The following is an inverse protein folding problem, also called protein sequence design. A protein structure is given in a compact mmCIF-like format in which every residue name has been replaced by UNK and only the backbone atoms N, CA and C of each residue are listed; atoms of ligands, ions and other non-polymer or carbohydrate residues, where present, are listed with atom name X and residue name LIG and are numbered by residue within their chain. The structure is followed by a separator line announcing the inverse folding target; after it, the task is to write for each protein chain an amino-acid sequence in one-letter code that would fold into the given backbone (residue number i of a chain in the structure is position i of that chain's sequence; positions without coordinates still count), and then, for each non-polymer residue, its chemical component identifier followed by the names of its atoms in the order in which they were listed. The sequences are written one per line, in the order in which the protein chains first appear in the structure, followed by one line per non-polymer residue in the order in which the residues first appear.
data_IF_005094121968
#
_entry.id   IF_005094121968
#
_cell.length_a   1.000
_cell.length_b   1.000
_cell.length_c   1.000
_cell.angle_alpha   90.00
_cell.angle_beta   90.00
_cell.angle_gamma   90.00
#
_symmetry.space_group_name_H-M   'P 1'
#
loop_
_entity.id
_entity.type
_entity.pdbx_description
1 polymer ?
#
# COMPACT_ATOMS: atom_id res chain seq x y z
N UNK A 1 39.13 7.88 -35.83
CA UNK A 1 38.14 8.41 -34.99
C UNK A 1 37.08 6.81 -34.18
N UNK A 2 37.54 7.06 -32.78
CA UNK A 2 36.36 6.25 -32.07
C UNK A 2 35.01 6.89 -32.67
N UNK A 3 33.73 5.79 -33.16
CA UNK A 3 32.38 6.06 -32.80
C UNK A 3 32.14 6.77 -31.70
N UNK A 4 31.89 7.54 -31.00
CA UNK A 4 30.70 7.92 -29.82
C UNK A 4 30.56 6.45 -29.93
N UNK A 5 30.42 5.86 -28.80
CA UNK A 5 29.30 4.69 -28.30
C UNK A 5 28.28 5.56 -27.23
N UNK A 6 27.09 5.40 -27.95
CA UNK A 6 26.06 6.18 -26.93
C UNK A 6 25.26 4.71 -25.85
N UNK A 7 25.26 5.16 -24.82
CA UNK A 7 24.82 4.85 -23.22
C UNK A 7 23.24 5.09 -22.88
N UNK A 8 22.57 4.47 -22.63
CA UNK A 8 21.58 4.61 -22.40
C UNK A 8 20.89 4.52 -20.51
N UNK A 9 21.33 5.07 -19.75
CA UNK A 9 21.11 4.66 -18.58
C UNK A 9 20.02 5.22 -17.53
N UNK A 10 18.88 4.11 -16.92
CA UNK A 10 17.67 4.68 -16.62
C UNK A 10 17.68 4.97 -15.36
N UNK A 11 17.41 5.97 -14.86
CA UNK A 11 17.18 6.45 -13.55
C UNK A 11 16.02 6.07 -13.23
N UNK A 12 16.04 5.26 -12.16
CA UNK A 12 14.59 4.96 -10.99
C UNK A 12 14.59 5.94 -9.48
N UNK A 13 13.62 6.35 -9.60
CA UNK A 13 13.64 7.17 -8.08
C UNK A 13 12.93 6.19 -7.26
N UNK A 14 12.58 6.99 -6.20
CA UNK A 14 12.00 6.07 -4.68
C UNK A 14 10.54 5.85 -5.03
N UNK A 15 9.74 6.43 -6.19
CA UNK A 15 8.48 6.03 -6.35
C UNK A 15 8.35 5.07 -7.65
N UNK A 16 9.29 4.68 -7.92
CA UNK A 16 9.76 3.77 -9.62
C UNK A 16 9.53 4.46 -10.73
N UNK A 17 9.93 5.19 -10.50
CA UNK A 17 9.69 6.25 -11.89
C UNK A 17 10.49 6.20 -12.67
N UNK A 18 10.88 5.76 -13.44
CA UNK A 18 11.97 5.84 -14.65
C UNK A 18 12.51 6.96 -15.68
N UNK A 19 13.28 7.41 -15.98
CA UNK A 19 13.66 8.39 -16.47
C UNK A 19 15.36 8.19 -17.40
N UNK A 20 14.79 7.79 -18.39
CA UNK A 20 15.95 7.41 -19.14
C UNK A 20 16.93 8.63 -20.09
N UNK A 21 18.23 8.51 -19.58
CA UNK A 21 19.06 9.35 -20.30
C UNK A 21 20.24 8.90 -20.86
N UNK A 22 20.07 9.75 -22.04
CA UNK A 22 20.96 9.10 -23.11
C UNK A 22 22.21 10.05 -23.24
N UNK A 23 23.62 9.31 -22.96
CA UNK A 23 24.44 10.09 -22.91
C UNK A 23 25.97 8.90 -23.80
N UNK A 24 26.96 10.04 -23.94
CA UNK A 24 27.91 9.55 -25.01
C UNK A 24 29.33 9.22 -24.13
N UNK A 25 29.52 7.86 -24.15
CA UNK A 25 30.89 7.10 -23.17
C UNK A 25 31.66 7.50 -23.05
N UNK A 26 32.42 8.50 -23.57
CA UNK A 26 33.41 9.40 -22.84
C UNK A 26 33.17 10.75 -21.95
N UNK A 27 32.22 11.09 -21.51
CA UNK A 27 31.44 11.72 -20.95
C UNK A 27 31.32 11.16 -19.05
N UNK A 28 31.36 12.14 -18.48
CA UNK A 28 31.35 11.52 -17.12
C UNK A 28 30.02 11.55 -16.24
N UNK A 29 30.56 10.64 -14.99
CA UNK A 29 29.03 10.55 -13.92
C UNK A 29 28.45 11.29 -13.26
N UNK A 30 29.60 12.50 -13.22
CA UNK A 30 29.30 14.22 -12.94
C UNK A 30 28.31 14.27 -13.91
N UNK A 31 28.95 14.73 -15.57
CA UNK A 31 27.39 14.61 -16.67
C UNK A 31 26.26 14.12 -16.30
N UNK A 32 25.85 12.86 -16.32
CA UNK A 32 25.50 11.86 -16.52
C UNK A 32 24.41 12.77 -15.37
N UNK A 33 24.54 12.52 -14.30
CA UNK A 33 23.76 13.06 -12.92
C UNK A 33 23.18 14.66 -13.69
N UNK A 34 24.24 15.20 -13.79
CA UNK A 34 23.50 16.68 -14.18
C UNK A 34 22.81 16.84 -15.41
N UNK A 35 22.71 15.92 -16.46
CA UNK A 35 21.74 15.13 -17.46
C UNK A 35 20.30 15.02 -16.94
N UNK A 36 20.29 14.35 -16.02
CA UNK A 36 19.30 13.77 -15.12
C UNK A 36 18.20 14.53 -13.95
N UNK A 37 18.95 15.30 -13.61
CA UNK A 37 18.54 17.02 -12.29
C UNK A 37 18.49 17.93 -13.70
N UNK A 38 18.63 17.80 -14.90
CA UNK A 38 18.25 19.21 -15.61
C UNK A 38 16.90 18.67 -16.53
N UNK A 39 16.79 17.57 -16.54
CA UNK A 39 15.50 16.71 -17.15
C UNK A 39 14.47 17.12 -15.86
N UNK A 40 14.18 16.90 -14.84
CA UNK A 40 13.57 16.69 -13.37
C UNK A 40 13.16 18.08 -13.48
N UNK A 41 14.37 19.14 -13.19
CA UNK A 41 13.99 20.67 -13.31
C UNK A 41 12.74 21.25 -14.61
N UNK A 42 12.93 20.59 -16.03
CA UNK A 42 12.09 20.81 -16.43
C UNK A 42 10.59 20.25 -16.53
N UNK A 43 10.29 19.09 -16.02
CA UNK A 43 9.27 18.55 -15.70
C UNK A 43 8.65 19.62 -14.20
N UNK A 44 9.19 20.24 -14.09
CA UNK A 44 8.74 20.56 -12.62
C UNK A 44 8.79 20.31 -11.54
N UNK A 45 9.41 19.01 -11.16
CA UNK A 45 9.74 18.31 -10.52
C UNK A 45 10.68 19.34 -9.58
N UNK A 46 10.18 19.84 -8.49
CA UNK A 46 11.07 20.39 -7.40
C UNK A 46 12.25 19.22 -7.43
N UNK A 47 13.57 19.42 -7.65
CA UNK A 47 14.62 19.10 -6.65
C UNK A 47 15.27 19.93 -6.01
N UNK A 48 14.51 19.68 -4.96
CA UNK A 48 15.26 20.53 -3.40
C UNK A 48 16.13 19.81 -3.18
N UNK A 49 17.27 20.82 -3.22
CA UNK A 49 18.82 20.82 -2.46
C UNK A 49 19.18 19.15 -3.29
N UNK A 50 20.27 19.24 -3.85
CA UNK A 50 20.71 18.43 -4.95
C UNK A 50 22.32 17.55 -3.85
N UNK A 51 22.15 18.26 -2.67
CA UNK A 51 23.30 17.69 -2.04
C UNK A 51 22.39 16.83 -1.08
N UNK A 52 21.33 16.44 -0.88
CA UNK A 52 20.29 15.10 -0.30
C UNK A 52 20.23 14.27 -1.06
N UNK A 53 20.73 14.36 -2.10
CA UNK A 53 20.26 12.64 -3.89
C UNK A 53 21.66 11.82 -3.62
N UNK A 54 21.21 10.86 -3.21
CA UNK A 54 22.45 9.82 -4.08
C UNK A 54 21.73 9.38 -5.43
N UNK A 55 22.76 8.97 -5.96
CA UNK A 55 22.70 7.65 -7.00
C UNK A 55 23.70 6.20 -6.23
N UNK A 56 22.77 5.72 -6.88
CA UNK A 56 23.21 4.28 -6.07
C UNK A 56 23.43 3.13 -7.96
N UNK A 57 24.66 2.94 -8.07
CA UNK A 57 24.60 1.77 -9.20
C UNK A 57 25.44 0.89 -8.80
N UNK A 58 24.92 -0.55 -9.17
CA UNK A 58 25.05 -1.61 -8.58
C UNK A 58 25.53 -2.20 -7.04
N UNK A 59 24.58 -0.94 -6.15
CA UNK A 59 24.83 -1.34 -4.44
C UNK A 59 25.96 -0.02 -4.17
N UNK A 60 26.79 0.47 -4.92
CA UNK A 60 27.44 1.22 -4.78
C UNK A 60 27.11 2.82 -5.12
N UNK A 61 27.56 3.86 -4.13
CA UNK A 61 26.98 5.03 -4.25
C UNK A 61 27.73 5.78 -5.19
N UNK A 62 27.22 6.19 -6.27
CA UNK A 62 27.71 7.32 -7.06
C UNK A 62 28.42 8.35 -6.15
N UNK A 63 29.86 9.10 -6.34
CA UNK A 63 29.61 10.50 -5.80
C UNK A 63 29.18 11.09 -6.85
N UNK A 64 28.55 12.14 -6.76
CA UNK A 64 28.30 13.48 -7.49
C UNK A 64 29.30 14.31 -7.94
N UNK A 65 29.85 15.05 -6.82
CA UNK A 65 30.53 16.03 -7.18
C UNK A 65 32.04 15.64 -7.75
N UNK A 66 32.68 16.08 -8.30
CA UNK A 66 34.15 15.64 -8.90
C UNK A 66 34.02 14.00 -9.42
N UNK A 67 33.20 13.99 -9.97
CA UNK A 67 33.26 12.17 -10.19
C UNK A 67 33.38 11.87 -12.04
N UNK A 68 34.68 12.12 -12.08
CA UNK A 68 35.19 12.22 -13.50
C UNK A 68 35.76 10.57 -14.08
N UNK A 69 34.78 10.24 -13.27
CA UNK A 69 34.95 8.57 -14.03
C UNK A 69 34.25 8.31 -15.06
N UNK A 70 34.65 8.10 -16.58
CA UNK A 70 33.99 7.53 -17.45
C UNK A 70 32.52 6.62 -17.49
N UNK A 71 31.94 7.01 -18.50
CA UNK A 71 30.46 6.34 -18.27
C UNK A 71 30.93 5.12 -18.89
N UNK A 72 32.13 4.85 -19.94
CA UNK A 72 32.35 3.14 -20.24
C UNK A 72 33.08 2.47 -19.32
N UNK A 73 33.33 3.12 -18.20
CA UNK A 73 34.42 2.38 -16.99
C UNK A 73 33.33 2.04 -15.78
N UNK A 74 32.07 2.82 -15.69
CA UNK A 74 31.27 2.58 -14.88
C UNK A 74 29.85 1.96 -14.63
N UNK A 75 29.26 2.03 -16.67
CA UNK A 75 28.43 0.78 -16.61
C UNK A 75 28.56 0.41 -17.49
N UNK A 76 28.70 -0.89 -17.44
CA UNK A 76 28.61 -2.36 -17.84
C UNK A 76 26.87 -2.56 -18.96
N UNK A 77 27.09 -2.33 -19.98
CA UNK A 77 26.02 -2.98 -20.90
C UNK A 77 24.44 -2.38 -20.21
N UNK A 78 23.74 -1.12 -20.55
CA UNK A 78 22.67 -0.30 -19.85
C UNK A 78 22.79 -0.03 -18.28
N UNK A 79 23.46 0.72 -17.72
CA UNK A 79 22.82 1.06 -16.37
C UNK A 79 21.80 1.19 -15.50
N UNK A 80 21.06 0.72 -14.98
CA UNK A 80 20.35 1.19 -13.62
C UNK A 80 20.83 1.98 -12.68
N UNK A 81 20.50 3.40 -12.48
CA UNK A 81 20.88 4.35 -11.06
C UNK A 81 19.65 4.22 -10.22
N UNK A 82 19.80 3.67 -9.46
CA UNK A 82 18.33 4.09 -8.31
C UNK A 82 19.17 5.31 -7.41
N UNK A 83 17.47 6.11 -7.29
CA UNK A 83 17.67 7.71 -6.87
C UNK A 83 17.49 7.43 -5.63
N UNK A 84 18.10 7.84 -4.83
CA UNK A 84 17.58 7.94 -3.29
C UNK A 84 17.83 8.98 -2.77
N UNK A 85 16.62 9.71 -2.09
CA UNK A 85 16.86 10.57 -1.39
C UNK A 85 17.54 11.11 0.08
N UNK A 86 18.45 11.23 0.51
CA UNK A 86 19.18 11.39 1.91
C UNK A 86 18.44 12.64 2.57
N UNK A 87 17.18 12.67 3.26
CA UNK A 87 16.76 13.78 4.19
C UNK A 87 16.55 13.11 5.63
N UNK A 88 17.67 11.80 5.75
CA UNK A 88 16.88 11.46 6.81
C UNK A 88 17.45 11.86 8.17
N UNK A 89 19.13 12.54 8.31
CA UNK A 89 18.96 13.42 9.42
C UNK A 89 18.64 15.18 9.14
N UNK A 90 18.29 15.25 8.47
CA UNK A 90 17.93 16.60 8.22
C UNK A 90 16.06 16.93 8.75
N UNK A 91 15.24 15.69 7.79
CA UNK A 91 14.25 15.64 7.79
C UNK A 91 13.10 14.94 9.29
N UNK A 92 14.05 13.75 10.02
CA UNK A 92 14.12 13.77 11.14
C UNK A 92 14.26 14.35 12.77
N UNK A 93 14.89 15.57 12.17
CA UNK A 93 15.00 16.48 13.35
C UNK A 93 13.51 17.53 13.29
N UNK A 94 12.51 16.95 12.14
CA UNK A 94 11.21 17.52 12.25
C UNK A 94 10.35 16.88 12.99
N UNK A 95 10.81 15.72 13.30
CA UNK A 95 9.94 14.53 13.85
C UNK A 95 9.91 14.85 15.10
N UNK A 96 8.83 15.09 15.98
CA UNK A 96 9.04 14.85 17.53
C UNK A 96 7.86 14.56 18.19
N UNK A 97 8.10 14.06 19.39
CA UNK A 97 6.99 13.44 20.42
C UNK A 97 6.46 12.39 19.88
N UNK A 98 7.24 11.09 19.42
CA UNK A 98 6.90 10.05 19.05
C UNK A 98 6.09 9.09 20.07
N UNK A 99 5.01 8.64 19.67
CA UNK A 99 4.28 8.28 20.36
C UNK A 99 4.07 6.48 19.89
N UNK A 100 3.83 5.72 20.39
CA UNK A 100 3.65 4.42 19.73
C UNK A 100 1.99 4.26 19.37
N UNK A 101 1.35 4.21 18.56
CA UNK A 101 0.70 3.58 18.09
C UNK A 101 0.44 1.95 17.79
N UNK A 102 1.00 1.55 16.95
CA UNK A 102 1.21 -0.01 16.48
C UNK A 102 2.60 -0.30 16.70
N UNK A 103 2.82 -1.40 17.23
CA UNK A 103 4.53 -2.14 17.33
C UNK A 103 3.88 -3.80 16.48
N UNK A 104 4.73 -4.27 15.46
CA UNK A 104 4.66 -5.50 15.00
C UNK A 104 5.42 -5.72 14.46
N UNK A 105 6.30 -7.18 14.33
CA UNK A 105 6.96 -7.72 13.75
C UNK A 105 7.73 -6.41 12.79
N UNK A 106 6.98 -5.93 11.50
CA UNK A 106 7.52 -5.87 10.74
C UNK A 106 7.35 -4.48 10.65
N UNK A 107 6.67 -3.84 11.28
CA UNK A 107 6.05 -2.28 10.99
C UNK A 107 5.96 -1.82 12.49
N UNK A 108 6.17 -0.64 12.36
CA UNK A 108 5.56 0.03 13.87
C UNK A 108 4.96 1.31 13.02
N UNK A 109 3.92 1.79 13.66
CA UNK A 109 3.28 3.16 13.37
C UNK A 109 2.82 4.06 15.30
N UNK A 110 3.93 4.93 14.80
CA UNK A 110 3.91 6.36 15.55
C UNK A 110 2.85 7.36 15.32
N UNK A 111 2.10 7.81 16.56
CA UNK A 111 1.51 9.64 16.33
C UNK A 111 2.78 10.06 16.76
N UNK A 112 3.00 11.04 16.06
CA UNK A 112 4.09 11.96 15.93
C UNK A 112 4.11 13.96 15.87
N UNK A 113 4.86 14.82 16.33
CA UNK A 113 4.60 16.09 15.07
C UNK A 113 5.77 15.82 14.18
N UNK A 114 5.43 16.20 13.09
CA UNK A 114 5.72 16.45 11.90
C UNK A 114 5.94 18.13 11.50
N UNK A 115 7.18 19.01 11.93
CA UNK A 115 7.07 20.24 11.83
C UNK A 115 6.04 20.61 13.13
N UNK A 116 4.67 21.69 12.59
CA UNK A 116 3.55 22.09 13.48
C UNK A 116 2.77 20.99 13.25
N UNK A 117 2.14 19.85 12.59
CA UNK A 117 1.29 18.53 12.08
C UNK A 117 1.48 17.54 12.70
N UNK A 118 0.60 17.29 13.72
CA UNK A 118 0.20 15.77 14.24
C UNK A 118 -0.24 14.54 12.58
N UNK A 119 0.40 13.76 13.23
CA UNK A 119 0.49 12.59 11.69
C UNK A 119 0.47 11.77 12.15
N UNK A 120 0.90 10.21 11.32
CA UNK A 120 0.96 8.96 11.41
C UNK A 120 2.21 8.52 10.83
N UNK A 121 3.21 7.84 11.66
CA UNK A 121 4.86 7.49 11.01
C UNK A 121 4.59 6.28 11.21
N UNK A 122 4.61 5.63 9.44
CA UNK A 122 4.45 4.02 9.86
C UNK A 122 5.95 3.75 8.97
N UNK A 123 6.77 2.90 9.95
CA UNK A 123 8.52 2.72 9.72
C UNK A 123 8.43 1.17 9.78
N UNK A 124 9.01 0.43 8.86
CA UNK A 124 8.96 -0.99 8.08
C UNK A 124 10.10 -1.15 7.87
N UNK A 125 10.54 -1.96 8.96
CA UNK A 125 12.17 -2.32 10.06
C UNK A 125 12.45 -2.85 8.43
N UNK A 126 13.63 -2.74 8.09
CA UNK A 126 14.62 -3.25 6.99
C UNK A 126 14.77 -4.61 7.80
N UNK A 127 15.45 -5.17 8.68
CA UNK A 127 16.21 -5.64 9.01
C UNK A 127 15.54 -7.37 9.23
N UNK A 128 13.98 -6.81 9.76
CA UNK A 128 13.09 -7.91 9.65
C UNK A 128 12.63 -8.71 8.54
N UNK A 129 12.60 -7.39 7.85
CA UNK A 129 11.95 -8.10 6.01
C UNK A 129 13.58 -8.79 5.61
N UNK A 130 15.13 -8.32 5.77
CA UNK A 130 15.89 -9.06 5.91
C UNK A 130 16.02 -10.78 6.03
N UNK A 131 15.51 -11.33 6.91
CA UNK A 131 15.78 -12.22 8.50
C UNK A 131 14.30 -12.83 7.49
N UNK A 132 13.58 -12.50 7.32
CA UNK A 132 12.19 -13.38 6.74
C UNK A 132 12.98 -13.88 5.39
N UNK A 133 13.28 -13.06 4.65
CA UNK A 133 13.89 -13.60 3.53
C UNK A 133 14.87 -14.94 3.25
N UNK A 134 15.67 -14.13 4.31
CA UNK A 134 16.99 -15.37 4.61
C UNK A 134 16.39 -16.80 4.97
N UNK A 135 15.18 -16.53 6.03
CA UNK A 135 14.69 -18.09 5.93
C UNK A 135 13.97 -18.58 5.39
N UNK A 136 12.86 -17.68 4.36
CA UNK A 136 12.20 -18.66 3.30
C UNK A 136 12.96 -18.77 2.10
N UNK A 137 14.26 -18.58 2.02
CA UNK A 137 15.27 -18.86 0.67
C UNK A 137 15.89 -19.46 1.25
N UNK A 138 16.27 -20.32 2.63
CA UNK A 138 17.26 -20.84 3.53
C UNK A 138 18.89 -20.59 2.42
N UNK A 139 19.61 -18.78 2.33
CA UNK A 139 20.34 -18.83 2.41
C UNK A 139 21.13 -17.55 3.37
N UNK A 140 22.41 -18.07 3.50
CA UNK A 140 22.99 -17.46 4.44
C UNK A 140 23.62 -15.89 4.56
N UNK A 141 23.75 -15.67 2.99
CA UNK A 141 23.64 -14.36 2.66
C UNK A 141 22.70 -13.53 1.73
N UNK A 142 22.37 -12.52 1.93
CA UNK A 142 21.40 -11.77 1.36
C UNK A 142 22.09 -10.67 0.12
N UNK A 143 22.26 -10.79 -0.95
CA UNK A 143 23.02 -10.03 -2.15
C UNK A 143 21.46 -8.85 -1.90
N UNK A 144 22.09 -7.91 -2.62
CA UNK A 144 21.56 -6.60 -2.74
C UNK A 144 20.18 -6.71 -4.16
N UNK A 145 20.08 -7.84 -4.86
CA UNK A 145 19.54 -7.99 -5.88
C UNK A 145 17.88 -8.94 -4.70
N UNK A 146 18.15 -9.64 -4.12
CA UNK A 146 17.07 -9.74 -2.96
C UNK A 146 16.01 -8.84 -2.26
N UNK A 147 17.16 -8.26 -1.89
CA UNK A 147 16.55 -6.69 -1.15
C UNK A 147 15.96 -5.23 -1.86
N UNK A 148 16.30 -5.53 -3.38
CA UNK A 148 15.75 -4.95 -4.75
C UNK A 148 14.06 -5.26 -4.76
N UNK A 149 13.48 -6.14 -4.63
CA UNK A 149 12.47 -6.41 -4.24
C UNK A 149 11.67 -6.07 -3.92
N UNK A 150 12.18 -6.13 -2.09
CA UNK A 150 11.35 -4.97 -1.35
C UNK A 150 10.95 -4.01 -1.50
N UNK A 151 12.60 -3.06 -1.94
CA UNK A 151 11.87 -1.69 -2.35
C UNK A 151 10.82 -1.31 -3.23
N UNK A 152 11.05 -2.28 -4.61
CA UNK A 152 9.73 -2.38 -5.37
C UNK A 152 8.17 -2.31 -4.95
N UNK A 153 8.32 -3.05 -3.73
CA UNK A 153 7.05 -3.45 -3.14
C UNK A 153 6.93 -2.06 -2.22
N UNK A 154 7.84 -1.26 -1.91
CA UNK A 154 7.22 -0.49 -0.97
C UNK A 154 7.35 0.74 -2.06
N UNK A 155 7.97 1.29 -3.20
CA UNK A 155 7.75 1.81 -4.03
C UNK A 155 6.12 2.19 -4.42
N UNK A 156 5.55 0.84 -5.04
CA UNK A 156 4.62 0.06 -5.59
C UNK A 156 3.74 0.47 -4.81
N UNK A 157 3.62 0.26 -3.32
CA UNK A 157 2.72 0.80 -2.24
C UNK A 157 2.47 2.53 -2.37
N UNK A 158 3.35 3.09 -2.62
CA UNK A 158 3.24 4.81 -2.23
C UNK A 158 2.64 5.00 -3.96
N UNK A 159 3.36 4.54 -4.99
CA UNK A 159 2.29 4.28 -6.13
C UNK A 159 0.90 4.27 -6.09
N UNK A 160 0.59 3.35 -5.52
CA UNK A 160 -1.01 3.25 -5.38
C UNK A 160 -1.49 4.01 -4.48
N UNK A 161 -0.57 4.36 -3.16
CA UNK A 161 -1.33 5.36 -2.63
C UNK A 161 -1.96 6.99 -3.41
N UNK A 162 -0.78 7.27 -3.85
CA UNK A 162 -0.54 8.55 -5.05
C UNK A 162 -2.00 8.20 -5.84
N UNK A 163 -2.31 7.42 -6.69
CA UNK A 163 -3.04 6.99 -7.51
C UNK A 163 -4.37 7.39 -7.16
N UNK A 164 -4.80 6.79 -5.71
CA UNK A 164 -5.84 6.46 -4.37
C UNK A 164 -6.29 7.77 -3.89
N UNK A 165 -5.88 8.73 -4.37
CA UNK A 165 -5.29 9.89 -3.52
C UNK A 165 -6.98 10.56 -3.44
N UNK A 166 -7.99 10.26 -2.70
CA UNK A 166 -9.21 11.04 -2.78
C UNK A 166 -9.18 11.82 -1.15
N UNK A 167 -10.51 12.09 -1.24
CA UNK A 167 -10.85 12.62 0.33
C UNK A 167 -11.56 11.32 1.50
N UNK A 168 -11.32 10.21 0.99
CA UNK A 168 -11.47 8.82 1.52
C UNK A 168 -10.32 7.76 1.63
N UNK A 169 -9.44 8.17 1.20
CA UNK A 169 -7.95 7.64 1.34
C UNK A 169 -7.02 8.56 2.11
N UNK A 170 -6.27 7.94 3.09
CA UNK A 170 -5.10 8.15 3.77
C UNK A 170 -4.18 8.83 3.11
N UNK A 171 -3.68 10.34 3.54
CA UNK A 171 -2.89 11.95 2.61
C UNK A 171 -1.65 10.90 3.42
N UNK A 172 -0.73 10.65 2.52
CA UNK A 172 0.39 10.88 2.39
C UNK A 172 1.62 12.04 2.30
N UNK A 173 1.87 12.79 3.59
CA UNK A 173 2.81 13.74 3.32
C UNK A 173 4.10 13.68 2.78
N UNK A 174 5.01 12.60 3.03
CA UNK A 174 6.44 12.63 2.87
C UNK A 174 6.45 10.86 2.97
N UNK A 175 8.17 10.48 2.51
CA UNK A 175 8.07 9.45 2.69
C UNK A 175 9.54 9.29 2.81
N UNK A 176 10.19 8.36 3.31
CA UNK A 176 11.82 8.07 3.44
C UNK A 176 12.51 7.13 3.45
N UNK A 177 13.28 6.47 2.58
CA UNK A 177 14.16 5.47 2.60
C UNK A 177 15.31 5.98 2.97
N UNK A 178 15.84 4.79 4.28
CA UNK A 178 16.65 4.96 5.41
C UNK A 178 17.48 3.25 5.39
N UNK A 179 18.39 3.81 5.84
CA UNK A 179 18.91 2.57 6.28
C UNK A 179 18.45 0.90 7.19
N UNK A 180 17.81 1.40 8.07
CA UNK A 180 17.15 1.04 9.08
C UNK A 180 15.45 0.66 8.40
N UNK A 181 15.06 1.85 7.98
CA UNK A 181 13.39 1.62 7.66
C UNK A 181 13.22 2.40 6.61
N UNK A 182 11.97 1.63 5.78
CA UNK A 182 11.01 2.44 5.09
C UNK A 182 9.96 3.12 5.87
N UNK A 183 9.83 4.33 5.26
CA UNK A 183 9.24 5.43 6.78
C UNK A 183 8.35 5.91 5.55
N UNK A 184 6.98 5.91 5.93
CA UNK A 184 5.89 6.95 5.49
C UNK A 184 5.35 7.64 6.66
N UNK A 185 5.01 9.13 5.91
CA UNK A 185 4.58 10.17 6.94
C UNK A 185 2.89 10.44 6.20
N UNK A 186 2.36 9.96 7.18
CA UNK A 186 1.03 10.60 6.59
C UNK A 186 -0.27 10.99 7.48
N UNK A 187 -1.42 11.36 7.31
CA UNK A 187 -2.70 11.86 7.69
C UNK A 187 -2.62 10.85 8.90
N UNK A 188 -2.91 11.83 10.37
CA UNK A 188 -3.30 11.26 11.79
C UNK A 188 -4.72 10.60 11.67
N UNK A 189 -5.13 9.72 11.59
CA UNK A 189 -6.55 9.47 12.42
C UNK A 189 -7.15 9.06 13.53
N UNK A 190 -8.12 9.29 13.93
CA UNK A 190 -8.27 9.10 15.46
C UNK A 190 -8.62 7.28 16.03
N UNK A 191 -9.14 6.80 14.88
CA UNK A 191 -9.52 5.75 15.35
C UNK A 191 -10.07 4.57 14.03
N UNK A 192 -9.67 3.41 14.41
CA UNK A 192 -10.29 2.74 12.97
C UNK A 192 -11.73 1.83 13.52
N UNK A 193 -12.46 1.31 11.95
CA UNK A 193 -13.66 0.88 12.37
C UNK A 193 -13.94 -0.49 13.41
N UNK A 194 -12.86 -1.40 13.13
CA UNK A 194 -12.75 -2.26 14.08
C UNK A 194 -12.54 -1.88 15.86
N UNK A 195 -11.93 -0.99 15.78
CA UNK A 195 -11.78 -0.28 17.50
C UNK A 195 -13.40 0.85 17.82
N UNK A 196 -13.90 1.16 16.59
CA UNK A 196 -15.24 2.09 17.04
C UNK A 196 -16.02 0.64 17.49
N UNK A 197 -16.02 -0.24 16.46
CA UNK A 197 -17.19 -1.36 16.32
C UNK A 197 -16.94 -1.83 18.34
N UNK A 198 -15.73 -2.21 18.50
CA UNK A 198 -15.72 -2.45 19.52
C UNK A 198 -16.40 -2.06 20.76
N UNK A 199 -16.55 -0.56 20.79
CA UNK A 199 -16.87 0.31 21.86
C UNK A 199 -18.71 -0.02 21.61
N UNK A 200 -18.97 -0.28 21.04
CA UNK A 200 -20.77 -0.31 20.63
C UNK A 200 -21.12 -1.51 21.66
N UNK A 201 -22.47 -1.43 22.10
CA UNK A 201 -23.38 -2.86 22.97
C UNK A 201 -23.71 -3.81 21.27
N UNK A 202 -24.35 -3.28 20.49
CA UNK A 202 -24.46 -3.99 19.30
C UNK A 202 -23.88 -3.63 18.06
N UNK A 203 -24.13 -4.19 16.79
CA UNK A 203 -23.46 -3.84 15.45
C UNK A 203 -23.98 -2.19 15.17
N UNK A 204 -23.48 -1.90 14.44
CA UNK A 204 -24.26 -0.25 13.90
C UNK A 204 -25.55 -0.82 13.36
N UNK A 205 -26.04 0.42 13.07
CA UNK A 205 -27.31 0.61 12.29
C UNK A 205 -27.06 0.92 11.14
N UNK A 206 -27.91 0.72 9.77
CA UNK A 206 -27.70 0.37 8.14
C UNK A 206 -27.66 1.55 7.73
N UNK A 207 -28.29 2.68 8.58
CA UNK A 207 -28.23 3.79 8.08
C UNK A 207 -26.43 4.15 8.40
N UNK A 208 -25.67 3.35 8.87
CA UNK A 208 -24.27 4.23 9.65
C UNK A 208 -23.42 2.94 8.40
N UNK A 209 -24.05 2.35 8.32
CA UNK A 209 -22.95 1.61 7.54
C UNK A 209 -23.01 1.83 6.27
N UNK A 210 -24.54 2.31 5.72
CA UNK A 210 -24.66 3.58 4.34
C UNK A 210 -23.40 4.47 4.07
N UNK A 211 -23.43 5.31 5.59
CA UNK A 211 -23.02 6.16 5.29
C UNK A 211 -21.49 6.22 5.02
N UNK A 212 -21.34 4.88 5.72
CA UNK A 212 -19.46 4.34 5.94
C UNK A 212 -19.20 4.46 3.89
N UNK A 213 -20.33 3.40 3.91
CA UNK A 213 -20.16 3.14 2.47
C UNK A 213 -19.95 4.25 1.55
N UNK A 214 -20.88 4.86 1.69
CA UNK A 214 -21.48 6.07 0.60
C UNK A 214 -19.61 6.59 0.34
N UNK A 215 -19.13 7.41 1.74
CA UNK A 215 -17.92 7.68 1.66
C UNK A 215 -16.66 6.43 0.92
N UNK A 216 -16.78 5.37 1.50
CA UNK A 216 -15.28 4.85 0.61
C UNK A 216 -15.76 4.03 -0.59
N UNK A 217 -17.31 4.51 -1.07
CA UNK A 217 -17.23 4.52 -2.60
C UNK A 217 -16.46 5.62 -3.87
N UNK A 218 -15.99 6.73 -2.64
CA UNK A 218 -15.08 7.57 -3.61
C UNK A 218 -13.76 6.88 -3.97
N UNK A 219 -13.08 6.48 -2.88
CA UNK A 219 -11.91 5.74 -2.84
C UNK A 219 -12.19 3.93 -3.80
N UNK A 220 -13.07 3.59 -3.74
CA UNK A 220 -12.94 2.09 -4.18
C UNK A 220 -13.27 2.45 -5.87
N UNK A 221 -13.96 3.53 -6.45
CA UNK A 221 -14.16 4.03 -7.57
C UNK A 221 -12.98 4.04 -8.35
N UNK A 222 -12.32 4.94 -7.83
CA UNK A 222 -10.76 5.39 -8.35
C UNK A 222 -9.93 3.84 -8.28
N UNK A 223 -10.40 2.66 -7.23
CA UNK A 223 -9.02 1.59 -7.27
C UNK A 223 -9.50 0.83 -8.74
N UNK A 224 -11.17 0.41 -8.49
CA UNK A 224 -11.57 0.12 -9.99
C UNK A 224 -11.55 0.56 -11.65
N UNK A 225 -11.35 1.82 -11.58
CA UNK A 225 -10.69 2.64 -12.16
C UNK A 225 -9.07 2.56 -13.20
N UNK A 226 -8.42 2.57 -11.73
CA UNK A 226 -7.25 2.11 -12.17
C UNK A 226 -6.80 0.11 -11.82
N UNK A 227 -7.58 -0.54 -12.27
CA UNK A 227 -7.81 -1.91 -12.09
C UNK A 227 -6.68 -2.30 -10.94
N UNK A 228 -6.61 -1.03 -9.47
CA UNK A 228 -5.99 -1.91 -8.23
C UNK A 228 -6.52 -2.61 -7.55
N UNK A 229 -6.26 -3.56 -6.84
CA UNK A 229 -6.88 -4.52 -5.90
C UNK A 229 -6.28 -4.66 -4.48
N UNK A 230 -6.78 -3.91 -3.58
CA UNK A 230 -6.55 -3.74 -1.91
C UNK A 230 -6.15 -5.28 -1.63
N UNK A 231 -6.91 -6.10 -1.53
CA UNK A 231 -6.29 -7.95 -1.08
C UNK A 231 -6.73 -7.19 0.55
N UNK A 232 -6.15 -6.45 1.20
CA UNK A 232 -6.40 -6.94 2.76
C UNK A 232 -7.52 -5.01 3.27
N UNK A 233 -9.05 -5.13 2.43
CA UNK A 233 -10.07 -4.38 2.89
C UNK A 233 -10.56 -4.78 4.30
N UNK A 234 -10.15 -4.30 5.46
CA UNK A 234 -10.81 -4.94 7.02
C UNK A 234 -10.95 -3.72 8.00
N UNK A 235 -11.39 -3.84 8.85
CA UNK A 235 -11.93 -3.03 9.63
C UNK A 235 -10.86 -2.23 10.31
N UNK A 236 -9.71 -3.03 10.68
CA UNK A 236 -8.33 -2.45 10.88
C UNK A 236 -7.67 -1.18 10.17
N UNK A 237 -8.15 -1.58 8.99
CA UNK A 237 -7.39 -0.49 7.84
C UNK A 237 -8.64 0.36 7.05
N UNK A 238 -9.80 0.60 7.47
CA UNK A 238 -10.40 1.85 7.37
C UNK A 238 -10.59 2.74 8.54
N UNK A 239 -9.97 3.59 8.84
CA UNK A 239 -9.83 4.82 9.52
C UNK A 239 -10.53 5.74 9.43
N UNK A 240 -10.85 6.31 10.85
CA UNK A 240 -12.32 7.29 11.21
C UNK A 240 -11.12 8.35 11.47
N UNK A 241 -11.30 9.72 11.56
CA UNK A 241 -11.11 10.78 11.19
C UNK A 241 -12.11 11.53 11.60
N UNK A 242 -12.53 12.16 13.27
CA UNK A 242 -13.10 13.05 13.80
C UNK A 242 -13.27 14.39 13.23
N UNK A 243 -14.77 15.28 12.72
CA UNK A 243 -14.25 15.91 12.12
C UNK A 243 -14.90 17.78 12.90
N UNK A 244 -15.63 16.95 14.48
CA UNK A 244 -16.05 17.80 15.39
C UNK A 244 -15.43 17.24 16.80
N UNK A 245 -15.57 18.48 17.67
CA UNK A 245 -15.09 17.98 18.90
C UNK A 245 -16.19 16.76 19.72
N UNK A 246 -17.72 16.57 19.48
CA UNK A 246 -18.23 15.97 20.04
C UNK A 246 -18.31 14.87 18.80
N UNK A 247 -17.50 14.28 17.92
CA UNK A 247 -17.32 13.05 17.40
C UNK A 247 -18.80 12.93 16.86
N UNK A 248 -19.41 13.51 16.75
CA UNK A 248 -20.91 13.12 16.06
C UNK A 248 -20.86 13.22 14.24
N UNK A 249 -19.75 14.48 13.83
CA UNK A 249 -19.07 13.97 12.48
C UNK A 249 -17.63 13.46 12.44
N UNK A 250 -17.73 12.45 11.15
CA UNK A 250 -16.65 11.71 11.31
C UNK A 250 -16.31 11.84 9.48
N UNK A 251 -14.86 11.54 9.16
CA UNK A 251 -14.55 10.94 7.93
C UNK A 251 -14.23 9.62 7.78
N UNK A 252 -14.54 8.51 6.97
CA UNK A 252 -14.03 7.31 7.06
C UNK A 252 -12.47 7.35 5.91
N UNK A 253 -11.40 7.03 5.91
CA UNK A 253 -10.42 6.62 5.13
C UNK A 253 -9.61 5.25 5.33
N UNK A 254 -9.83 5.21 3.84
CA UNK A 254 -8.98 3.43 3.40
C UNK A 254 -7.40 3.76 3.36
N UNK A 255 -6.94 2.49 4.03
CA UNK A 255 -5.32 3.41 4.17
C UNK A 255 -4.44 1.58 4.23
N UNK A 256 -3.41 1.27 4.08
CA UNK A 256 -2.86 0.54 4.31
C UNK A 256 -2.80 -0.44 2.52
N UNK A 257 -1.93 0.17 1.88
CA UNK A 257 -2.33 -0.97 0.48
C UNK A 257 -0.63 -1.70 -0.12
N UNK A 258 -0.06 -1.32 1.49
CA UNK A 258 0.80 -3.15 1.33
C UNK A 258 1.08 -3.52 0.14
N UNK A 259 -0.21 -4.45 0.40
CA UNK A 259 -0.72 -5.63 0.20
C UNK A 259 -0.90 -5.86 -1.14
N UNK A 260 -1.45 -4.36 -1.55
CA UNK A 260 -2.18 -4.24 -2.87
C UNK A 260 -1.35 -4.18 -4.29
N UNK A 261 -2.01 -4.19 -5.41
CA UNK A 261 -1.52 -4.85 -6.68
C UNK A 261 -2.63 -4.28 -7.94
N UNK A 262 -1.94 -3.96 -8.79
CA UNK A 262 -2.35 -4.02 -10.29
C UNK A 262 -3.24 -5.07 -10.57
N UNK A 263 -4.63 -5.38 -11.26
CA UNK A 263 -4.66 -6.73 -12.29
C UNK A 263 -3.62 -7.16 -13.61
N UNK A 264 -3.00 -8.57 -13.52
CA UNK A 264 -1.81 -8.36 -14.63
C UNK A 264 -0.53 -8.64 -13.45
N UNK A 265 -0.41 -8.46 -12.36
CA UNK A 265 0.85 -9.09 -11.70
C UNK A 265 0.69 -10.42 -10.94
N UNK A 266 -0.38 -11.06 -10.73
CA UNK A 266 -1.49 -11.89 -9.96
C UNK A 266 -1.06 -13.14 -9.65
N UNK A 267 0.50 -13.15 -9.13
CA UNK A 267 1.14 -14.71 -9.24
C UNK A 267 1.90 -14.38 -7.81
N UNK A 268 1.26 -14.74 -6.47
CA UNK A 268 2.09 -14.65 -5.07
C UNK A 268 1.38 -16.37 -4.29
N UNK A 269 1.92 -16.56 -2.84
CA UNK A 269 1.93 -17.00 -2.17
C UNK A 269 1.45 -16.35 -0.78
N UNK A 270 0.31 -15.90 -0.39
CA UNK A 270 0.12 -14.72 0.72
C UNK A 270 0.19 -15.88 1.63
N UNK A 271 1.29 -15.91 2.29
CA UNK A 271 1.57 -16.15 3.67
C UNK A 271 1.47 -14.41 4.61
N UNK A 272 -0.50 -14.45 5.09
CA UNK A 272 -0.75 -13.15 6.24
C UNK A 272 -1.18 -14.37 7.54
N UNK A 273 -0.96 -13.23 8.16
CA UNK A 273 -0.97 -13.76 9.56
C UNK A 273 -2.71 -13.98 9.23
N UNK A 274 -2.67 -15.14 11.17
CA UNK A 274 -3.96 -15.62 11.26
C UNK A 274 -5.64 -15.18 11.36
N UNK A 275 -5.26 -13.52 11.53
CA UNK A 275 -6.31 -12.58 11.59
C UNK A 275 -7.27 -12.03 10.12
N UNK A 276 -6.05 -12.51 9.06
CA UNK A 276 -6.56 -11.84 7.91
C UNK A 276 -7.40 -12.52 7.34
N UNK A 277 -6.72 -13.76 7.29
CA UNK A 277 -7.64 -15.02 6.36
C UNK A 277 -8.97 -15.28 6.49
N UNK A 278 -9.87 -14.82 7.29
CA UNK A 278 -11.28 -14.60 7.82
C UNK A 278 -11.76 -13.79 6.49
N UNK A 279 -11.23 -12.85 6.13
CA UNK A 279 -11.38 -11.98 5.07
C UNK A 279 -11.32 -12.10 4.09
N UNK A 280 -10.67 -13.07 3.59
CA UNK A 280 -10.01 -13.53 1.82
C UNK A 280 -10.96 -13.96 1.54
N UNK A 281 -11.56 -13.85 0.03
CA UNK A 281 -12.16 -14.37 -0.96
C UNK A 281 -11.70 -16.00 -0.89
N UNK A 282 -12.94 -16.82 -1.40
CA UNK A 282 -12.50 -18.19 -1.53
C UNK A 282 -11.41 -18.83 -2.40
N UNK A 283 -11.45 -17.87 -3.36
CA UNK A 283 -10.44 -18.22 -4.63
C UNK A 283 -9.06 -17.74 -4.26
N UNK A 284 -8.82 -17.19 -3.26
CA UNK A 284 -6.91 -16.45 -2.58
C UNK A 284 -6.91 -17.98 -1.42
N UNK A 285 -7.73 -18.10 -0.50
CA UNK A 285 -7.45 -19.28 0.47
C UNK A 285 -7.25 -20.67 -0.23
N UNK A 286 -7.60 -20.83 -1.78
CA UNK A 286 -7.71 -21.71 -2.64
C UNK A 286 -6.00 -21.59 -3.50
N UNK A 287 -5.72 -20.39 -3.12
CA UNK A 287 -4.46 -20.26 -3.98
C UNK A 287 -5.27 -20.21 -5.86
N UNK A 288 -6.26 -19.81 -5.73
CA UNK A 288 -6.54 -19.73 -7.15
C UNK A 288 -6.53 -18.29 -8.01
N UNK A 289 -6.70 -18.36 -9.23
CA UNK A 289 -6.08 -16.87 -9.59
C UNK A 289 -7.65 -16.22 -9.47
N UNK A 290 -7.33 -15.01 -8.96
CA UNK A 290 -8.46 -13.96 -9.04
C UNK A 290 -7.67 -12.42 -9.65
N UNK A 291 -9.29 -12.14 -9.37
CA UNK A 291 -9.58 -10.31 -9.88
C UNK A 291 -10.07 -9.24 -8.33
N UNK A 292 -10.05 -8.24 -9.25
CA UNK A 292 -11.19 -7.27 -8.04
C UNK A 292 -12.08 -7.34 -7.41
N UNK A 293 -12.96 -8.67 -8.00
CA UNK A 293 -13.79 -9.15 -6.89
C UNK A 293 -13.69 -10.00 -5.34
N UNK A 294 -12.66 -10.14 -5.41
CA UNK A 294 -12.29 -10.47 -4.31
C UNK A 294 -12.06 -9.33 -3.47
N UNK A 295 -11.56 -7.84 -3.64
CA UNK A 295 -11.89 -7.20 -2.85
C UNK A 295 -13.54 -6.71 -2.37
N UNK A 296 -14.07 -6.92 -3.02
CA UNK A 296 -15.88 -7.52 -3.14
C UNK A 296 -16.06 -7.87 -2.02
N UNK A 297 -15.77 -9.39 -1.70
CA UNK A 297 -15.85 -10.43 -0.76
C UNK A 297 -15.63 -10.09 0.58
N UNK A 298 -14.24 -9.60 0.27
CA UNK A 298 -13.84 -9.17 1.88
C UNK A 298 -14.89 -7.92 2.60
N UNK A 299 -15.08 -7.02 1.36
CA UNK A 299 -16.09 -5.98 1.94
C UNK A 299 -17.37 -6.51 2.17
N UNK A 300 -18.08 -7.36 1.90
CA UNK A 300 -19.20 -8.76 2.31
C UNK A 300 -19.27 -8.90 3.63
N UNK A 301 -17.79 -9.42 4.06
CA UNK A 301 -17.42 -10.09 5.39
C UNK A 301 -17.42 -8.68 6.32
N UNK A 302 -16.81 -7.63 6.05
CA UNK A 302 -16.69 -6.28 6.93
C UNK A 302 -18.43 -5.51 7.20
N UNK A 303 -19.17 -5.75 5.94
CA UNK A 303 -20.45 -4.93 6.38
C UNK A 303 -21.29 -6.08 7.27
N UNK A 304 -20.90 -7.61 6.97
CA UNK A 304 -21.25 -8.04 8.11
C UNK A 304 -21.28 -7.91 9.47
N UNK A 305 -19.63 -7.72 9.21
CA UNK A 305 -19.09 -8.13 10.97
C UNK A 305 -19.94 -6.47 11.38
N UNK A 306 -20.06 -5.51 10.65
CA UNK A 306 -19.99 -3.97 11.27
C UNK A 306 -21.64 -4.22 12.10
N UNK A 307 -22.67 -4.94 11.46
CA UNK A 307 -23.90 -5.24 11.33
C UNK A 307 -24.07 -6.35 13.08
N UNK A 308 -23.45 -6.89 12.41
CA UNK A 308 -23.49 -8.22 13.95
C UNK A 308 -22.29 -8.16 14.98
N UNK A 309 -21.52 -7.58 14.61
CA UNK A 309 -20.23 -7.59 15.26
C UNK A 309 -19.48 -8.88 15.03
N UNK A 310 -20.15 -10.03 14.50
CA UNK A 310 -19.22 -10.95 14.09
C UNK A 310 -18.67 -11.51 12.75
N UNK A 311 -17.76 -11.75 12.79
CA UNK A 311 -17.96 -11.98 11.14
C UNK A 311 -18.54 -13.28 10.90
N UNK A 312 -19.05 -13.49 9.28
CA UNK A 312 -20.06 -14.52 8.97
C UNK A 312 -19.58 -16.09 9.12
N UNK A 313 -18.24 -16.27 9.03
CA UNK A 313 -16.88 -17.25 8.96
C UNK A 313 -16.01 -17.54 9.93
N UNK A 314 -15.68 -18.56 10.60
CA UNK A 314 -14.52 -18.39 11.39
C UNK A 314 -13.66 -19.43 11.36
N UNK A 315 -12.28 -19.71 11.58
CA UNK A 315 -11.56 -20.47 11.21
C UNK A 315 -10.21 -19.86 11.58
N UNK A 316 -9.48 -20.42 11.96
CA UNK A 316 -7.49 -20.29 12.15
C UNK A 316 -6.64 -20.89 11.01
N UNK A 317 -7.11 -21.84 9.86
CA UNK A 317 -6.54 -22.11 8.60
C UNK A 317 -7.84 -22.14 7.60
N UNK A 318 -6.80 -22.03 6.42
CA UNK A 318 -7.64 -22.02 5.16
C UNK A 318 -8.57 -22.71 5.16
N UNK A 319 -8.59 -24.53 5.69
CA UNK A 319 -9.07 -24.94 4.60
C UNK A 319 -10.30 -25.11 6.06
N UNK A 320 -9.97 -24.70 7.38
CA UNK A 320 -11.70 -24.71 8.19
C UNK A 320 -12.38 -23.75 7.87
N UNK A 321 -11.90 -22.26 7.19
CA UNK A 321 -12.29 -21.47 6.97
C UNK A 321 -13.25 -21.71 5.52
N UNK A 322 -12.81 -22.49 4.66
CA UNK A 322 -13.69 -22.94 3.35
C UNK A 322 -14.63 -23.97 4.15
N UNK A 323 -14.42 -25.18 4.41
CA UNK A 323 -15.71 -26.01 5.16
C UNK A 323 -16.75 -24.79 5.56
N UNK A 324 -16.34 -24.06 6.43
CA UNK A 324 -17.42 -22.91 7.02
C UNK A 324 -18.81 -22.39 6.28
N UNK A 325 -17.62 -21.55 5.33
CA UNK A 325 -18.26 -20.66 3.48
C UNK A 325 -19.22 -22.15 3.34
N UNK A 326 -18.57 -23.56 3.11
CA UNK A 326 -19.48 -24.29 2.37
C UNK A 326 -20.73 -24.48 3.19
N UNK A 327 -20.54 -25.66 4.81
CA UNK A 327 -21.62 -25.30 5.33
C UNK A 327 -22.62 -24.38 5.35
N UNK A 328 -22.24 -23.38 5.72
CA UNK A 328 -23.14 -21.80 6.28
C UNK A 328 -23.87 -21.41 4.91
N UNK A 329 -23.10 -21.53 3.62
CA UNK A 329 -22.91 -20.56 2.61
C UNK A 329 -23.78 -19.55 2.56
N UNK A 330 -25.17 -18.93 1.96
CA UNK A 330 -25.96 -18.13 2.29
C UNK A 330 -26.76 -17.74 3.37
N UNK A 331 -26.99 -19.51 4.57
CA UNK A 331 -27.33 -19.14 5.65
C UNK A 331 -27.60 -18.46 6.38
N UNK A 332 -26.22 -17.59 6.10
CA UNK A 332 -25.81 -16.99 7.49
C UNK A 332 -26.46 -15.42 7.06
N UNK A 333 -27.22 -15.21 6.22
CA UNK A 333 -27.55 -14.14 5.94
C UNK A 333 -29.18 -13.82 6.57
N UNK A 334 -29.81 -15.11 7.21
CA UNK A 334 -30.56 -15.44 7.94
C UNK A 334 -30.50 -14.65 8.91
N UNK A 335 -29.59 -13.73 9.48
CA UNK A 335 -29.63 -13.30 11.00
C UNK A 335 -29.91 -11.53 10.64
N UNK A 336 -29.88 -11.18 9.07
CA UNK A 336 -29.94 -9.82 8.27
C UNK A 336 -31.44 -9.84 8.98
N UNK A 337 -31.94 -8.23 8.85
CA UNK A 337 -33.44 -8.27 9.17
C UNK A 337 -33.43 -7.70 7.99
N UNK A 338 -32.73 -6.10 7.66
CA UNK A 338 -32.70 -5.02 6.51
C UNK A 338 -32.88 -5.84 5.48
N UNK A 339 -33.74 -6.17 4.69
CA UNK A 339 -33.99 -6.51 3.59
C UNK A 339 -32.70 -5.98 2.44
N UNK A 340 -32.62 -4.51 2.52
CA UNK A 340 -31.83 -4.19 1.18
C UNK A 340 -30.28 -4.59 1.97
N UNK A 341 -29.69 -4.50 2.64
CA UNK A 341 -28.92 -4.86 3.30
C UNK A 341 -28.52 -6.36 3.22
N UNK A 342 -29.66 -7.58 3.32
CA UNK A 342 -29.39 -8.16 3.08
C UNK A 342 -29.24 -8.79 1.44
N UNK A 343 -30.28 -8.62 0.65
CA UNK A 343 -29.39 -8.15 -0.74
C UNK A 343 -28.59 -8.27 -1.39
N UNK A 344 -27.61 -7.01 -0.81
CA UNK A 344 -26.64 -6.35 -1.10
C UNK A 344 -25.73 -7.51 -0.66
N UNK A 345 -25.67 -8.29 0.94
CA UNK A 345 -24.79 -8.98 1.09
C UNK A 345 -24.99 -10.47 0.44
N UNK A 346 -26.00 -10.62 -0.17
CA UNK A 346 -26.06 -12.02 -0.77
C UNK A 346 -25.50 -12.03 -2.28
N UNK A 347 -25.12 -11.07 -3.07
CA UNK A 347 -24.34 -10.35 -4.14
C UNK A 347 -22.87 -10.20 -3.70
N UNK A 348 -22.73 -9.82 -2.56
CA UNK A 348 -21.08 -9.84 -2.00
C UNK A 348 -20.17 -11.19 -1.46
N UNK A 349 -21.25 -12.02 -0.88
CA UNK A 349 -21.12 -13.03 -0.43
C UNK A 349 -20.97 -14.36 -0.98
N UNK A 350 -20.70 -13.98 -2.54
CA UNK A 350 -20.80 -15.26 -3.74
C UNK A 350 -19.60 -16.19 -3.72
N UNK A 351 -19.79 -17.34 -3.50
CA UNK A 351 -18.09 -18.25 -3.54
C UNK A 351 -17.63 -18.07 -4.70
N UNK A 352 -18.40 -18.39 -5.76
CA UNK A 352 -17.80 -18.42 -7.29
C UNK A 352 -17.43 -16.74 -7.53
N UNK A 353 -16.51 -16.06 -7.58
CA UNK A 353 -15.94 -14.68 -8.54
C UNK A 353 -17.01 -14.22 -9.99
N UNK A 354 -17.12 -15.85 -11.08
CA UNK A 354 -17.84 -15.13 -12.03
C UNK A 354 -19.37 -14.68 -11.66
N UNK A 355 -19.75 -15.38 -10.26
CA UNK A 355 -21.36 -15.06 -10.05
C UNK A 355 -21.56 -13.68 -8.81
N UNK A 356 -20.05 -13.84 -8.55
CA UNK A 356 -20.04 -12.25 -7.49
C UNK A 356 -20.56 -11.22 -8.61
N UNK A 357 -21.10 -9.94 -8.09
CA UNK A 357 -21.63 -8.90 -8.22
C UNK A 357 -20.26 -8.22 -8.16
N UNK A 358 -20.78 -7.33 -9.77
CA UNK A 358 -19.17 -6.51 -10.28
C UNK A 358 -18.82 -5.40 -9.48
N UNK A 359 -18.10 -4.47 -9.53
CA UNK A 359 -18.05 -3.10 -8.34
C UNK A 359 -18.79 -2.30 -9.49
N UNK A 360 -19.27 -2.41 -10.57
CA UNK A 360 -20.27 -1.22 -11.37
C UNK A 360 -21.65 -1.69 -10.80
N UNK A 361 -22.08 -2.99 -11.21
CA UNK A 361 -23.17 -3.32 -9.89
C UNK A 361 -23.41 -2.74 -8.77
N UNK A 362 -22.24 -3.16 -7.81
CA UNK A 362 -22.43 -2.60 -6.42
C UNK A 362 -22.29 -1.63 -6.52
N UNK A 363 -21.69 -0.14 -7.01
CA UNK A 363 -22.20 0.96 -6.90
C UNK A 363 -24.04 1.11 -7.08
N UNK A 364 -24.31 0.75 -8.26
CA UNK A 364 -25.41 1.02 -8.87
C UNK A 364 -26.78 0.51 -7.54
N UNK A 365 -26.13 -0.67 -6.97
CA UNK A 365 -27.15 -1.12 -5.77
C UNK A 365 -28.09 -0.13 -5.42
N UNK A 366 -29.53 -0.96 -4.98
CA UNK A 366 -30.23 -0.16 -4.30
C UNK A 366 -30.15 0.24 -2.93
N UNK A 367 -29.61 -0.50 -2.18
CA UNK A 367 -28.80 0.00 -0.91
C UNK A 367 -28.14 1.24 -0.88
N UNK A 368 -27.77 1.51 -1.76
CA UNK A 368 -27.48 2.84 -1.84
C UNK A 368 -27.98 4.27 -2.53
N UNK A 369 -29.55 3.82 -3.01
CA UNK A 369 -30.50 4.57 -3.48
C UNK A 369 -31.75 4.97 -2.38
#
# INVERSE_FOLDING_TARGET
MEEDVIFNVIFINSIGSETLITIKSNSTVEDLINLYLKKKEKENLMVDNIENIYFIYNGKNLKYKNNTDKIYETFYNCGVVTVCRLDYDKNTKDIKNEVVIKDSIYTCVYKALYGDKEVAIKKIKKEQLKEDIKENRVIDELDEEDFLEEIKKFNRELEIMQKCHCENSVEIFDYFDTEKYFIIIMELCDNNLFKELAKTKSGFSVEKIKEILLQLNNVFKIMNENKIVHRDIKLHNILIKYINKEKTEFKVLLSDYGVSNQIGSLTGNFKTHAGTQIIMAPEILKGEKYNNKCDLWSLGVNIFQLYTKKPPYSGSYDNVILKQIDKKGQTVLNTIKDETLKDLLSKLLVKDPKDRISWEEYFDHEFFK
#
